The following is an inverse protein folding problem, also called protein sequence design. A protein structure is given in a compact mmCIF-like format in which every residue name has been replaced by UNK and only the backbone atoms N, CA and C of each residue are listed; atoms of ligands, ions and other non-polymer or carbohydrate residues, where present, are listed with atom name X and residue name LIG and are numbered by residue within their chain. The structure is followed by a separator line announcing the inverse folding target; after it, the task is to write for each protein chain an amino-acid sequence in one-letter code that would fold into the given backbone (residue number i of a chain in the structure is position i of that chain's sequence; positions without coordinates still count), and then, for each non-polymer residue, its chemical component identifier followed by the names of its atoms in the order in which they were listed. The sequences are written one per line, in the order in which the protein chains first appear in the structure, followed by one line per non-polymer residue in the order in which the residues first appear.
data_IF_113471213081
#
_entry.id   IF_113471213081
#
_cell.length_a   1.000
_cell.length_b   1.000
_cell.length_c   1.000
_cell.angle_alpha   90.00
_cell.angle_beta   90.00
_cell.angle_gamma   90.00
#
_symmetry.space_group_name_H-M   'P 1'
#
loop_
_entity.id
_entity.type
_entity.pdbx_description
1 polymer ?
#
# COMPACT_ATOMS: atom_id res chain seq x y z
N UNK A 1 19.78 8.38 -5.62
CA UNK A 1 18.86 7.70 -5.88
C UNK A 1 17.19 8.34 -5.93
N UNK A 2 16.17 9.03 -6.56
CA UNK A 2 15.42 9.67 -6.49
C UNK A 2 14.22 8.33 -6.06
N UNK A 3 13.76 8.29 -5.20
CA UNK A 3 12.76 7.48 -4.54
C UNK A 3 11.22 8.04 -4.40
N UNK A 4 10.55 7.41 -4.14
CA UNK A 4 9.12 7.93 -4.14
C UNK A 4 8.87 9.22 -3.30
N UNK A 5 9.42 8.90 -1.73
CA UNK A 5 9.69 9.88 -0.74
C UNK A 5 10.35 10.98 -1.13
N UNK A 6 11.49 11.11 -1.87
CA UNK A 6 12.17 12.13 -2.52
C UNK A 6 11.06 12.76 -3.60
N UNK A 7 10.27 12.30 -3.98
CA UNK A 7 9.69 12.90 -5.08
C UNK A 7 8.16 13.62 -4.35
N UNK A 8 7.86 13.13 -3.37
CA UNK A 8 7.15 13.35 -2.48
C UNK A 8 7.46 14.95 -1.87
N UNK A 9 8.60 15.17 -1.42
CA UNK A 9 9.33 16.11 -0.62
C UNK A 9 9.61 17.20 -2.05
N UNK A 10 9.54 16.73 -3.01
CA UNK A 10 10.28 17.60 -4.19
C UNK A 10 9.03 18.04 -4.34
N UNK A 11 7.87 17.88 -4.70
CA UNK A 11 6.28 18.48 -5.63
C UNK A 11 5.72 18.72 -3.96
N UNK A 12 6.10 18.73 -3.14
CA UNK A 12 5.41 19.08 -1.43
C UNK A 12 4.09 18.90 -1.26
N UNK A 13 4.03 17.36 -1.85
CA UNK A 13 2.32 16.38 -1.06
C UNK A 13 3.09 14.88 -1.01
N UNK A 14 2.34 15.01 0.49
CA UNK A 14 3.24 13.75 0.28
C UNK A 14 1.57 12.69 0.63
N UNK A 15 0.80 12.92 0.05
CA UNK A 15 -0.51 12.10 -0.32
C UNK A 15 0.42 11.61 -1.83
N UNK A 16 1.07 11.74 -2.54
CA UNK A 16 1.43 11.29 -4.18
C UNK A 16 1.89 10.13 -3.92
N UNK A 17 0.80 9.32 -4.35
CA UNK A 17 1.00 8.24 -5.09
C UNK A 17 1.78 7.63 -6.16
N UNK A 18 1.67 6.78 -6.60
CA UNK A 18 2.54 6.05 -7.80
C UNK A 18 1.55 5.05 -8.33
N UNK A 19 1.32 4.78 -9.87
CA UNK A 19 0.55 4.04 -10.64
C UNK A 19 1.54 3.07 -10.83
N UNK A 20 1.45 1.25 -10.78
CA UNK A 20 2.43 0.66 -12.28
C UNK A 20 1.28 -0.23 -12.61
N UNK A 21 1.49 -0.23 -13.97
CA UNK A 21 0.57 -0.91 -15.06
C UNK A 21 1.48 -2.39 -15.37
N UNK A 22 1.15 -3.39 -15.09
CA UNK A 22 1.52 -4.48 -15.32
C UNK A 22 0.84 -5.34 -16.95
N UNK A 23 1.62 -5.96 -17.21
CA UNK A 23 1.65 -6.63 -18.68
C UNK A 23 1.10 -8.15 -18.42
N UNK A 24 0.95 -8.44 -17.38
CA UNK A 24 0.28 -9.81 -16.56
C UNK A 24 0.01 -9.89 -15.63
N UNK A 25 -1.12 -10.45 -15.72
CA UNK A 25 -1.60 -10.70 -13.84
C UNK A 25 -0.42 -11.15 -13.05
N UNK A 26 0.47 -12.35 -13.19
CA UNK A 26 0.93 -12.59 -12.69
C UNK A 26 2.15 -11.56 -11.91
N UNK A 27 2.45 -10.63 -13.04
CA UNK A 27 3.51 -9.94 -12.75
C UNK A 27 2.78 -9.29 -11.81
N UNK A 28 1.85 -8.19 -11.89
CA UNK A 28 0.80 -7.94 -10.94
C UNK A 28 0.83 -8.26 -9.41
N UNK A 29 0.26 -9.25 -9.09
CA UNK A 29 0.17 -10.28 -8.07
C UNK A 29 1.76 -9.80 -7.65
N UNK A 30 2.61 -10.78 -7.93
CA UNK A 30 4.44 -10.68 -8.06
C UNK A 30 4.93 -9.30 -7.06
N UNK A 31 4.61 -8.49 -8.07
CA UNK A 31 4.85 -7.21 -7.51
C UNK A 31 4.07 -6.44 -6.27
N UNK A 32 2.86 -6.89 -5.79
CA UNK A 32 1.78 -6.86 -4.74
C UNK A 32 2.61 -7.32 -3.80
N UNK A 33 2.84 -9.12 -3.87
CA UNK A 33 3.33 -10.08 -3.26
C UNK A 33 4.52 -9.17 -2.18
N UNK A 34 5.60 -8.34 -3.12
CA UNK A 34 6.48 -7.80 -2.47
C UNK A 34 6.47 -6.81 -2.02
N UNK A 35 5.20 -6.02 -2.40
CA UNK A 35 4.83 -4.95 -1.36
C UNK A 35 4.41 -4.93 -0.04
N UNK A 36 3.68 -6.53 -0.14
CA UNK A 36 2.99 -6.75 0.82
C UNK A 36 3.90 -7.37 2.20
N UNK A 37 4.63 -8.05 1.27
CA UNK A 37 6.10 -8.89 2.67
C UNK A 37 6.53 -7.67 2.90
N UNK A 38 7.28 -6.51 2.82
CA UNK A 38 7.61 -5.66 2.86
C UNK A 38 7.03 -4.58 3.98
N UNK A 39 5.57 -4.62 3.58
CA UNK A 39 4.41 -3.78 4.56
C UNK A 39 4.52 -4.61 5.80
N UNK A 40 4.40 -5.83 6.49
CA UNK A 40 4.25 -6.74 7.08
C UNK A 40 5.42 -6.78 7.72
N UNK A 41 7.02 -6.63 7.18
CA UNK A 41 8.08 -6.76 7.65
C UNK A 41 8.35 -5.26 8.60
N UNK A 42 7.58 -4.39 8.45
CA UNK A 42 7.48 -2.35 9.13
C UNK A 42 6.91 -2.53 9.88
N UNK A 43 5.74 -3.73 10.33
CA UNK A 43 4.55 -3.24 10.76
C UNK A 43 4.99 -3.49 12.54
N UNK A 44 4.82 -2.12 13.25
CA UNK A 44 5.27 -2.66 14.75
C UNK A 44 5.12 -4.13 15.21
N UNK A 45 5.73 -4.65 15.50
CA UNK A 45 5.70 -5.78 15.96
C UNK A 45 4.96 -5.56 17.41
N UNK A 46 3.62 -5.62 18.45
CA UNK A 46 3.24 -5.43 19.19
C UNK A 46 4.23 -6.39 20.66
N UNK A 47 4.45 -5.41 21.33
CA UNK A 47 5.23 -5.63 22.48
C UNK A 47 4.52 -6.57 23.74
N UNK A 48 4.95 -8.08 23.85
CA UNK A 48 4.42 -9.00 24.50
C UNK A 48 5.34 -9.16 25.66
N UNK A 49 4.85 -8.59 26.91
CA UNK A 49 5.27 -8.35 28.05
C UNK A 49 4.93 -9.44 29.05
N UNK A 50 5.66 -10.57 29.03
CA UNK A 50 5.08 -11.82 30.15
C UNK A 50 4.97 -11.23 31.92
N UNK A 51 4.13 -10.74 32.27
CA UNK A 51 4.21 -10.86 33.50
C UNK A 51 4.14 -12.08 34.77
N UNK A 52 4.93 -12.06 36.04
CA UNK A 52 5.28 -13.35 36.43
C UNK A 52 4.03 -13.86 37.19
N UNK A 53 2.78 -13.45 37.07
CA UNK A 53 1.70 -14.09 37.46
C UNK A 53 0.95 -15.01 36.37
N UNK A 54 1.73 -15.11 35.15
CA UNK A 54 1.42 -15.71 33.94
C UNK A 54 0.29 -15.40 32.85
N UNK A 55 -0.21 -13.68 33.55
CA UNK A 55 -1.00 -12.77 32.48
C UNK A 55 0.03 -12.12 31.38
N UNK A 56 -0.51 -12.02 30.48
CA UNK A 56 0.40 -11.13 29.48
C UNK A 56 -0.43 -9.89 29.28
N UNK A 57 0.04 -8.96 28.99
CA UNK A 57 -0.16 -7.46 28.69
C UNK A 57 0.33 -7.49 27.44
N UNK A 58 -0.82 -6.98 26.44
CA UNK A 58 -0.15 -6.43 24.97
C UNK A 58 -0.19 -5.01 25.28
N UNK A 59 1.17 -4.53 25.20
CA UNK A 59 1.58 -2.93 24.87
C UNK A 59 1.01 -2.93 23.66
N UNK A 60 0.75 -1.45 23.22
CA UNK A 60 0.52 -1.29 22.04
C UNK A 60 1.63 -0.51 21.51
N UNK A 61 2.22 -1.09 20.56
CA UNK A 61 3.74 -0.87 20.00
C UNK A 61 3.82 0.79 20.27
N UNK A 62 4.71 1.26 21.03
CA UNK A 62 5.34 2.80 20.99
C UNK A 62 5.80 3.32 19.94
N UNK A 63 4.58 3.75 19.04
CA UNK A 63 5.20 4.26 17.47
C UNK A 63 6.25 5.49 17.63
N UNK A 64 7.60 4.88 17.89
CA UNK A 64 8.40 5.95 17.38
C UNK A 64 8.79 5.72 16.11
N UNK A 65 8.06 7.11 15.57
CA UNK A 65 8.04 7.67 13.88
C UNK A 65 9.55 8.12 13.74
N UNK A 66 10.83 7.75 14.02
CA UNK A 66 11.75 8.55 13.51
C UNK A 66 12.06 8.07 12.71
N UNK A 67 11.68 6.39 12.31
CA UNK A 67 12.12 6.11 10.85
C UNK A 67 11.77 7.21 9.44
N UNK A 68 13.11 6.97 8.51
CA UNK A 68 12.54 8.43 7.96
C UNK A 68 11.44 7.68 6.77
N UNK A 69 11.65 6.54 6.95
CA UNK A 69 10.96 5.74 5.86
C UNK A 69 9.46 5.14 6.65
N UNK A 70 8.33 5.21 6.14
CA UNK A 70 7.04 4.38 6.07
C UNK A 70 7.02 3.48 5.17
N UNK A 71 6.35 2.27 5.18
CA UNK A 71 6.33 1.22 4.53
C UNK A 71 5.01 2.05 3.64
N UNK A 72 4.88 1.90 2.20
CA UNK A 72 4.36 2.20 1.46
C UNK A 72 3.13 1.24 1.10
N UNK A 73 1.98 1.58 0.73
CA UNK A 73 1.10 0.44 0.91
C UNK A 73 0.73 0.55 -0.17
N UNK A 74 0.53 -1.06 -0.89
CA UNK A 74 -0.15 -1.06 -2.63
C UNK A 74 -1.50 -2.05 -2.43
N UNK A 75 -1.93 -1.29 -3.15
CA UNK A 75 -3.02 -2.09 -3.85
C UNK A 75 -2.82 -2.57 -5.44
N UNK A 76 -4.23 -3.68 -5.61
CA UNK A 76 -3.99 -4.45 -6.63
C UNK A 76 -5.22 -4.05 -7.60
N UNK A 77 -5.26 -4.27 -8.78
CA UNK A 77 -6.75 -4.25 -9.49
C UNK A 77 -6.11 -5.03 -10.97
N UNK A 78 -6.90 -6.62 -10.50
CA UNK A 78 -6.92 -7.64 -11.72
C UNK A 78 -7.95 -7.69 -12.65
N UNK A 79 -8.22 -7.29 -13.46
CA UNK A 79 -9.47 -7.21 -14.48
C UNK A 79 -10.30 -8.60 -14.64
N UNK A 80 -9.11 -9.98 -14.41
CA UNK A 80 -9.61 -10.88 -14.51
C UNK A 80 -10.97 -11.83 -13.34
N UNK A 81 -10.73 -11.34 -11.84
CA UNK A 81 -11.11 -11.91 -11.28
C UNK A 81 -11.99 -10.84 -10.37
N UNK A 82 -11.70 -9.64 -9.92
CA UNK A 82 -12.60 -8.53 -9.28
C UNK A 82 -13.66 -8.05 -9.88
N UNK A 83 -14.48 -8.34 -9.09
CA UNK A 83 -16.35 -8.02 -9.33
C UNK A 83 -15.98 -6.14 -9.42
N UNK A 84 -16.97 -5.57 -10.15
CA UNK A 84 -17.21 -4.52 -10.26
C UNK A 84 -17.14 -3.06 -9.10
N UNK A 85 -17.62 -3.82 -7.84
CA UNK A 85 -17.58 -3.24 -6.42
C UNK A 85 -16.68 -3.44 -6.50
N UNK A 86 -15.68 -3.92 -5.93
CA UNK A 86 -14.07 -4.06 -5.42
C UNK A 86 -13.10 -3.29 -6.05
N UNK A 87 -13.32 -2.78 -7.31
CA UNK A 87 -12.82 -2.13 -8.53
C UNK A 87 -12.78 -0.41 -7.79
N UNK A 88 -14.14 -0.40 -7.57
CA UNK A 88 -14.80 0.87 -7.13
C UNK A 88 -14.26 1.23 -5.91
N UNK A 89 -14.16 0.54 -5.00
CA UNK A 89 -13.82 0.34 -3.63
C UNK A 89 -12.24 0.69 -3.80
N UNK A 90 -11.25 0.15 -4.17
CA UNK A 90 -9.90 0.41 -4.73
C UNK A 90 -9.48 2.07 -5.15
N UNK A 91 -10.57 2.50 -6.37
CA UNK A 91 -10.40 3.27 -6.76
C UNK A 91 -10.96 4.74 -5.77
N UNK A 92 -11.41 4.14 -4.95
CA UNK A 92 -12.36 5.42 -3.99
C UNK A 92 -10.91 5.33 -2.89
N UNK A 93 -10.58 4.44 -2.34
CA UNK A 93 -9.24 4.22 -1.83
C UNK A 93 -8.45 5.05 -1.95
N UNK A 94 -7.71 4.84 -3.24
CA UNK A 94 -6.49 5.40 -4.19
C UNK A 94 -7.13 7.18 -3.91
N UNK A 95 -8.38 7.24 -4.88
CA UNK A 95 -8.79 9.33 -5.24
C UNK A 95 -8.72 9.67 -3.69
N UNK A 96 -9.83 9.37 -2.73
CA UNK A 96 -10.49 10.28 -1.66
C UNK A 96 -9.76 9.85 -0.22
N UNK A 97 -9.47 8.55 -0.35
CA UNK A 97 -8.78 8.17 1.01
C UNK A 97 -7.51 8.37 1.39
N UNK A 98 -7.09 8.33 0.22
CA UNK A 98 -5.34 8.63 -0.02
C UNK A 98 -4.39 7.45 1.10
N UNK A 99 -4.80 6.29 1.07
CA UNK A 99 -4.69 5.48 1.89
C UNK A 99 -3.83 4.49 1.26
N UNK A 100 -4.25 4.37 -0.50
CA UNK A 100 -2.62 3.72 -0.69
C UNK A 100 -1.80 4.18 -1.64
N UNK A 101 -0.54 4.01 -1.16
CA UNK A 101 0.37 4.38 -1.80
C UNK A 101 0.93 4.23 -3.11
N UNK A 102 1.09 3.03 -3.64
CA UNK A 102 0.78 2.57 -4.61
C UNK A 102 -0.02 1.77 -5.57
N UNK A 103 -0.41 1.80 -6.10
CA UNK A 103 -1.30 1.33 -7.20
C UNK A 103 -1.15 0.51 -8.47
N UNK A 104 -1.00 -1.43 -8.23
CA UNK A 104 -0.37 -2.14 -9.47
C UNK A 104 -1.90 -2.38 -10.10
N UNK A 105 -2.18 -2.33 -11.52
CA UNK A 105 -2.87 -2.83 -12.36
C UNK A 105 -2.69 -3.68 -13.14
N UNK A 106 -3.48 -4.79 -13.34
CA UNK A 106 -3.36 -5.57 -14.77
C UNK A 106 -4.43 -5.59 -15.53
N UNK A 107 -3.49 -5.25 -17.36
CA UNK A 107 -4.38 -5.12 -18.12
C UNK A 107 -5.70 -3.74 -18.31
N UNK A 108 -4.84 -2.51 -18.25
CA UNK A 108 -5.52 -1.31 -18.58
C UNK A 108 -6.46 -1.94 -19.91
N UNK A 109 -8.16 -1.77 -19.68
CA UNK A 109 -8.86 -1.25 -20.26
C UNK A 109 -8.63 0.24 -21.04
N UNK A 110 -8.16 0.27 -22.03
CA UNK A 110 -7.72 1.36 -22.39
C UNK A 110 -9.57 2.14 -22.80
N UNK A 111 -9.75 2.47 -22.26
CA UNK A 111 -11.19 2.91 -22.85
C UNK A 111 -12.17 3.49 -21.74
N UNK A 112 -11.65 3.51 -20.33
CA UNK A 112 -12.34 3.88 -19.08
C UNK A 112 -11.78 4.96 -18.20
N UNK A 113 -10.18 4.78 -18.19
CA UNK A 113 -8.98 5.58 -17.10
C UNK A 113 -9.03 7.03 -17.58
N UNK A 114 -9.37 7.43 -19.01
CA UNK A 114 -9.42 9.05 -19.27
C UNK A 114 -10.31 9.70 -18.30
N UNK A 115 -10.89 9.53 -17.39
CA UNK A 115 -11.68 10.66 -16.12
C UNK A 115 -10.93 9.88 -14.77
N UNK A 116 -9.97 9.46 -15.07
CA UNK A 116 -9.08 8.78 -13.44
C UNK A 116 -8.00 9.75 -13.37
N UNK A 117 -7.60 10.40 -14.67
CA UNK A 117 -6.45 11.61 -14.32
C UNK A 117 -6.71 12.64 -13.93
#
# INVERSE_FOLDING_TARGET
MMDLHDFRKIQGDDTLGGMVICETSEQARRLYDVFQEEWQKYQPKPIKIKLPDGSCVVGEPVANYKSKYRPLKAGIILHDTEDKETRKQIVKDFKKNMTVDILIVFNMLLTGLMHLV
#
